data_IF_893625844557
#
_entry.id   IF_893625844557
#
_cell.length_a   1.000
_cell.length_b   1.000
_cell.length_c   1.000
_cell.angle_alpha   90.00
_cell.angle_beta   90.00
_cell.angle_gamma   90.00
#
_symmetry.space_group_name_H-M   'P 1'
#
loop_
_entity.id
_entity.type
_entity.pdbx_description
1 polymer ?
#
# COMPACT_ATOMS: atom_id res chain seq x y z
N UNK A 1 -49.21 -18.27 28.05
CA UNK A 1 -48.61 -17.43 29.43
C UNK A 1 -47.17 -17.86 29.89
N UNK A 2 -46.30 -17.20 28.78
CA UNK A 2 -45.73 -16.28 28.76
C UNK A 2 -44.26 -16.15 29.85
N UNK A 3 -42.96 -16.60 29.64
CA UNK A 3 -42.22 -15.70 28.71
C UNK A 3 -41.34 -15.40 29.78
N UNK A 4 -39.51 -15.48 29.83
CA UNK A 4 -38.83 -14.49 30.09
C UNK A 4 -37.14 -14.88 29.56
N UNK A 5 -36.64 -14.65 28.66
CA UNK A 5 -35.91 -13.40 28.29
C UNK A 5 -34.28 -14.19 28.20
N UNK A 6 -34.09 -14.98 27.10
CA UNK A 6 -32.84 -14.44 26.39
C UNK A 6 -31.83 -13.26 26.92
N UNK A 7 -30.89 -13.09 27.60
CA UNK A 7 -30.33 -11.89 27.66
C UNK A 7 -29.54 -11.16 26.57
N UNK A 8 -30.07 -10.19 25.63
CA UNK A 8 -29.40 -9.79 24.54
C UNK A 8 -28.03 -8.54 25.14
N UNK A 9 -26.66 -9.02 24.58
CA UNK A 9 -26.00 -7.38 23.71
C UNK A 9 -25.25 -6.73 25.40
N UNK A 10 -24.19 -6.54 25.12
CA UNK A 10 -23.68 -5.22 24.06
C UNK A 10 -22.06 -5.44 23.82
N UNK A 11 -21.79 -5.36 22.70
CA UNK A 11 -20.48 -5.32 22.05
C UNK A 11 -20.59 -4.16 21.59
N UNK A 12 -19.51 -2.97 22.38
CA UNK A 12 -19.87 -1.65 21.97
C UNK A 12 -18.58 -1.64 20.35
N UNK A 13 -19.64 -1.14 19.78
CA UNK A 13 -19.54 -0.38 18.09
C UNK A 13 -18.56 0.82 18.68
N UNK A 14 -17.18 0.11 18.00
CA UNK A 14 -16.12 1.21 17.84
C UNK A 14 -16.29 2.15 17.15
N UNK A 15 -16.44 3.26 16.61
CA UNK A 15 -16.98 4.28 16.22
C UNK A 15 -15.48 4.33 15.21
N UNK A 16 -15.39 3.96 14.38
CA UNK A 16 -13.86 4.87 13.10
C UNK A 16 -14.51 6.13 13.17
N UNK A 17 -13.66 6.67 13.09
CA UNK A 17 -13.56 8.01 12.86
C UNK A 17 -13.60 8.21 11.27
N UNK A 18 -14.00 9.45 10.91
CA UNK A 18 -14.52 10.01 9.46
C UNK A 18 -12.98 9.52 8.89
N UNK A 19 -12.85 8.89 7.70
CA UNK A 19 -11.62 9.22 6.87
C UNK A 19 -11.51 10.75 6.41
N UNK A 20 -10.21 11.13 6.73
CA UNK A 20 -9.62 12.67 6.12
C UNK A 20 -10.15 12.73 4.52
N UNK A 21 -10.75 13.87 4.30
CA UNK A 21 -10.68 13.98 2.16
C UNK A 21 -9.53 14.41 2.18
N UNK A 22 -9.32 13.25 0.80
CA UNK A 22 -7.67 14.20 -0.21
C UNK A 22 -8.06 15.64 -0.23
N UNK A 23 -6.91 16.29 0.03
CA UNK A 23 -7.23 17.74 -0.80
C UNK A 23 -5.82 17.49 -1.74
N UNK A 24 -6.40 17.73 -2.81
CA UNK A 24 -5.45 18.16 -4.13
C UNK A 24 -5.14 19.10 -4.42
N UNK A 25 -3.43 19.62 -3.78
CA UNK A 25 -3.52 20.97 -4.19
C UNK A 25 -1.85 20.47 -5.66
N UNK A 26 -1.94 21.51 -6.10
CA UNK A 26 -1.41 21.50 -7.42
C UNK A 26 0.22 21.89 -6.70
N UNK A 27 1.29 21.14 -6.91
CA UNK A 27 2.16 21.85 -6.46
C UNK A 27 3.01 22.22 -8.02
N UNK A 28 3.47 23.80 -7.33
CA UNK A 28 4.19 23.80 -8.82
C UNK A 28 5.65 23.50 -8.98
N UNK A 29 5.90 23.37 -10.33
CA UNK A 29 7.14 22.52 -10.49
C UNK A 29 8.31 23.74 -10.78
N UNK A 30 8.97 23.66 -10.02
CA UNK A 30 10.55 24.16 -9.69
C UNK A 30 11.25 23.45 -10.38
N UNK A 31 11.67 23.32 -11.77
CA UNK A 31 13.02 22.65 -12.30
C UNK A 31 14.20 23.02 -11.80
N UNK A 32 14.90 21.72 -11.64
CA UNK A 32 16.63 21.95 -11.79
C UNK A 32 17.21 21.64 -10.61
N UNK A 33 17.21 19.97 -9.95
CA UNK A 33 18.62 19.94 -10.20
C UNK A 33 18.28 18.59 -10.77
N UNK A 34 20.26 17.91 -11.19
CA UNK A 34 20.96 17.23 -11.83
C UNK A 34 20.58 16.04 -11.22
N UNK A 35 19.65 15.06 -11.63
CA UNK A 35 19.89 13.73 -10.68
C UNK A 35 21.12 13.22 -10.53
N UNK A 36 21.60 13.71 -10.09
CA UNK A 36 23.41 12.92 -9.28
C UNK A 36 22.83 11.49 -9.53
N UNK A 37 23.29 10.31 -9.90
CA UNK A 37 23.56 8.98 -10.22
C UNK A 37 23.43 8.41 -9.29
N UNK A 38 21.66 8.72 -8.48
CA UNK A 38 20.91 7.50 -7.90
C UNK A 38 21.14 6.43 -8.04
N UNK A 39 22.12 5.20 -6.80
CA UNK A 39 22.80 4.29 -6.50
C UNK A 39 21.69 2.91 -7.61
N UNK A 40 20.33 3.21 -7.66
CA UNK A 40 19.28 2.20 -8.17
C UNK A 40 18.26 2.71 -9.11
N UNK A 41 18.92 3.79 -9.83
CA UNK A 41 18.20 4.45 -11.12
C UNK A 41 18.40 3.89 -11.94
N UNK A 42 19.75 2.63 -12.17
CA UNK A 42 20.44 1.62 -13.57
C UNK A 42 19.77 0.51 -12.98
N UNK A 43 19.22 0.45 -12.33
CA UNK A 43 18.27 -1.03 -11.64
C UNK A 43 17.06 -1.36 -12.60
N UNK A 44 16.67 0.03 -12.99
CA UNK A 44 15.24 0.09 -13.45
C UNK A 44 15.35 0.25 -14.90
N UNK A 45 14.18 -0.68 -15.48
CA UNK A 45 14.16 -0.91 -17.07
C UNK A 45 14.78 0.32 -17.79
N UNK A 46 15.72 0.51 -18.71
CA UNK A 46 16.38 1.66 -19.21
C UNK A 46 15.46 3.21 -19.75
N UNK A 47 14.30 2.76 -20.47
CA UNK A 47 13.10 3.10 -21.47
C UNK A 47 12.21 3.77 -20.22
N UNK A 48 12.49 3.48 -18.94
CA UNK A 48 12.09 4.89 -17.53
C UNK A 48 12.60 5.72 -17.28
N UNK A 49 13.55 5.32 -16.90
CA UNK A 49 14.30 6.49 -16.69
C UNK A 49 14.63 7.68 -17.43
N UNK A 50 14.07 8.21 -17.94
CA UNK A 50 13.29 9.82 -18.54
C UNK A 50 12.26 10.13 -17.90
N UNK A 51 11.42 9.47 -17.71
CA UNK A 51 10.04 9.41 -17.06
C UNK A 51 10.23 9.41 -15.47
N UNK A 52 11.51 9.41 -14.97
CA UNK A 52 11.74 9.45 -13.61
C UNK A 52 11.91 11.02 -13.29
N UNK A 53 10.89 11.69 -12.72
CA UNK A 53 11.03 13.06 -12.03
C UNK A 53 11.83 13.45 -10.94
N UNK A 54 11.75 12.15 -10.07
CA UNK A 54 12.17 12.66 -8.78
C UNK A 54 12.53 11.21 -7.75
N UNK A 55 13.34 11.34 -7.07
CA UNK A 55 13.39 9.73 -5.95
C UNK A 55 13.32 10.23 -4.57
N UNK A 56 12.85 9.84 -3.95
CA UNK A 56 12.39 9.70 -2.48
C UNK A 56 13.11 8.39 -1.75
N UNK A 57 14.11 8.46 -1.12
CA UNK A 57 14.76 7.53 -0.10
C UNK A 57 13.65 7.74 1.16
N UNK A 58 13.07 6.29 1.67
CA UNK A 58 12.22 6.03 2.79
C UNK A 58 13.53 5.18 3.96
N UNK A 59 12.94 5.75 4.84
CA UNK A 59 13.69 4.66 6.41
C UNK A 59 14.17 3.10 6.05
N UNK A 60 14.69 2.33 5.95
CA UNK A 60 15.19 0.68 5.62
C UNK A 60 14.88 -0.02 7.15
N UNK A 61 14.00 0.37 7.64
CA UNK A 61 13.85 -0.45 9.31
C UNK A 61 12.76 -1.36 9.24
N UNK A 62 12.68 -2.16 7.60
CA UNK A 62 11.46 -3.13 7.36
C UNK A 62 10.14 -2.64 7.70
N UNK A 63 10.01 -1.63 7.68
CA UNK A 63 8.75 -0.89 7.64
C UNK A 63 8.69 0.01 6.10
N UNK A 64 9.59 0.02 5.10
CA UNK A 64 10.06 1.03 3.68
C UNK A 64 8.60 0.48 2.86
N UNK A 65 8.40 -0.37 2.48
CA UNK A 65 6.89 -0.59 1.33
C UNK A 65 6.16 0.18 2.18
N UNK A 66 5.30 0.24 3.45
CA UNK A 66 4.46 0.55 4.23
C UNK A 66 4.75 2.08 4.36
N UNK A 67 6.11 2.71 4.43
CA UNK A 67 6.69 4.36 4.50
C UNK A 67 6.32 4.55 2.95
N UNK A 68 6.33 4.23 2.11
CA UNK A 68 6.22 4.53 1.05
C UNK A 68 4.49 4.92 0.40
N UNK A 69 3.34 3.80 0.44
CA UNK A 69 2.43 4.05 0.54
C UNK A 69 2.01 5.16 1.44
N UNK A 70 2.35 5.36 2.34
CA UNK A 70 1.60 6.47 3.69
C UNK A 70 2.65 7.73 3.12
N UNK A 71 3.75 8.10 2.47
CA UNK A 71 4.20 8.88 1.72
C UNK A 71 3.30 9.35 0.26
N UNK A 72 3.03 8.35 -0.07
CA UNK A 72 1.88 8.77 -1.51
C UNK A 72 0.68 9.52 -1.10
N UNK A 73 -0.01 8.71 0.15
CA UNK A 73 -1.19 8.85 0.83
C UNK A 73 -1.03 10.39 1.95
N UNK A 74 -0.02 10.99 1.53
CA UNK A 74 1.05 12.82 2.75
C UNK A 74 -0.22 11.92 3.73
N UNK A 75 0.52 10.71 4.73
CA UNK A 75 0.08 11.12 5.70
C UNK A 75 2.01 11.46 6.75
N UNK A 76 1.28 11.45 7.53
CA UNK A 76 2.69 11.52 8.93
C UNK A 76 4.10 10.83 9.14
N UNK A 77 4.61 11.02 9.93
CA UNK A 77 5.95 10.04 10.07
C UNK A 77 5.65 8.91 10.58
N UNK A 78 4.71 8.45 11.28
CA UNK A 78 3.83 6.90 11.37
C UNK A 78 2.93 6.57 10.36
N UNK A 79 3.03 7.08 9.55
CA UNK A 79 1.82 7.19 8.46
C UNK A 79 1.52 5.48 8.13
N UNK A 80 2.64 4.82 8.22
CA UNK A 80 3.27 3.11 7.81
C UNK A 80 2.38 2.66 8.56
N UNK A 81 1.81 3.00 10.33
CA UNK A 81 0.97 1.88 10.81
C UNK A 81 0.13 1.64 10.14
N UNK A 82 -0.77 3.28 10.18
CA UNK A 82 -2.16 3.40 9.59
C UNK A 82 -2.31 2.14 8.04
N UNK A 83 -1.18 2.49 7.54
CA UNK A 83 -1.40 1.77 6.39
C UNK A 83 -1.04 -0.18 6.66
N UNK A 84 -0.20 -0.53 7.69
CA UNK A 84 -0.91 -1.87 8.01
C UNK A 84 -1.92 -2.21 8.52
N UNK A 85 -2.57 -1.39 9.42
CA UNK A 85 -3.92 -1.79 10.15
C UNK A 85 -4.69 -1.50 8.63
N UNK A 86 -4.98 -0.54 7.98
CA UNK A 86 -5.58 -0.43 6.94
C UNK A 86 -5.37 -1.33 6.33
N UNK A 87 -4.40 -2.33 5.66
CA UNK A 87 -4.15 -3.35 4.85
C UNK A 87 -4.82 -4.78 5.32
N UNK A 88 -4.60 -4.56 7.11
CA UNK A 88 -5.42 -5.63 7.89
C UNK A 88 -6.68 -6.25 7.58
N UNK A 89 -7.27 -4.90 7.86
CA UNK A 89 -8.69 -4.89 7.71
C UNK A 89 -9.17 -5.00 6.44
N UNK A 90 -8.70 -4.44 5.70
CA UNK A 90 -8.82 -4.80 4.09
C UNK A 90 -9.09 -6.31 4.09
N UNK A 91 -7.62 -7.31 4.55
CA UNK A 91 -7.95 -8.55 4.59
C UNK A 91 -8.75 -9.15 4.80
N UNK A 92 -9.02 -9.06 6.41
CA UNK A 92 -10.26 -9.40 6.91
C UNK A 92 -11.66 -9.21 6.35
N UNK A 93 -11.93 -8.19 5.88
CA UNK A 93 -13.57 -7.84 5.56
C UNK A 93 -13.81 -8.91 4.12
N UNK A 94 -13.06 -9.23 3.23
CA UNK A 94 -13.02 -10.01 2.14
C UNK A 94 -12.64 -11.37 1.83
N UNK A 95 -12.67 -12.31 3.19
CA UNK A 95 -11.83 -13.18 3.19
C UNK A 95 -11.86 -14.15 2.08
N UNK A 96 -13.82 -14.45 1.33
CA UNK A 96 -13.70 -15.43 0.52
C UNK A 96 -13.22 -14.75 -1.01
N UNK A 97 -12.67 -13.59 -1.37
CA UNK A 97 -12.24 -13.16 -2.61
C UNK A 97 -10.64 -13.16 -2.44
N UNK A 98 -9.97 -12.72 -0.92
CA UNK A 98 -8.74 -12.63 -0.43
C UNK A 98 -8.28 -14.58 -0.60
N UNK A 99 -9.03 -15.53 -0.13
CA UNK A 99 -8.64 -16.61 -0.57
C UNK A 99 -8.31 -17.31 -2.12
N UNK A 100 -9.53 -16.52 -2.98
CA UNK A 100 -9.30 -16.17 -4.38
C UNK A 100 -7.86 -16.25 -4.37
N UNK A 101 -7.85 -14.70 -4.69
CA UNK A 101 -6.85 -14.42 -4.90
C UNK A 101 -5.50 -14.60 -4.56
N UNK A 102 -5.08 -15.09 -3.24
CA UNK A 102 -4.02 -15.37 -2.69
C UNK A 102 -3.98 -16.90 -3.23
N UNK A 103 -4.63 -17.53 -3.76
CA UNK A 103 -4.91 -19.04 -4.26
C UNK A 103 -4.67 -20.09 -2.76
N UNK A 104 -5.38 -19.69 -1.65
CA UNK A 104 -5.34 -20.54 -0.50
C UNK A 104 -5.40 -19.65 1.07
N UNK A 105 -5.87 -20.26 2.08
CA UNK A 105 -5.85 -19.61 3.04
C UNK A 105 -4.58 -19.82 3.70
N UNK A 106 -3.36 -20.28 3.64
CA UNK A 106 -2.11 -20.24 4.12
C UNK A 106 -1.27 -18.78 3.19
N UNK A 107 -1.57 -18.31 2.42
CA UNK A 107 -1.35 -16.76 1.94
C UNK A 107 -1.53 -16.13 2.27
N UNK A 108 -2.58 -16.29 2.67
CA UNK A 108 -3.82 -15.28 3.66
C UNK A 108 -3.15 -15.06 4.86
N UNK A 109 -3.12 -15.95 5.10
CA UNK A 109 -2.31 -15.90 6.91
C UNK A 109 -1.15 -15.39 6.86
N UNK A 110 0.10 -15.62 5.82
CA UNK A 110 1.11 -15.49 5.34
C UNK A 110 1.16 -13.68 5.68
N UNK A 111 0.38 -13.31 5.06
CA UNK A 111 -0.13 -11.93 4.55
C UNK A 111 -0.43 -11.24 5.80
N UNK A 112 -1.50 -11.87 6.67
CA UNK A 112 -1.66 -11.42 8.22
C UNK A 112 -0.67 -11.43 8.80
N UNK A 113 0.03 -12.39 8.94
CA UNK A 113 1.10 -12.27 9.68
C UNK A 113 2.23 -11.04 9.92
N UNK A 114 2.48 -10.86 8.51
CA UNK A 114 3.38 -9.71 8.02
C UNK A 114 3.05 -8.80 8.32
N UNK A 115 1.75 -8.23 8.34
CA UNK A 115 1.02 -6.79 8.62
C UNK A 115 1.31 -6.64 10.13
N UNK A 116 1.02 -7.52 10.90
CA UNK A 116 0.99 -7.77 12.84
C UNK A 116 2.03 -7.50 13.06
N UNK A 117 2.99 -6.23 12.59
CA UNK A 117 4.34 -6.09 13.45
C UNK A 117 4.19 -4.53 14.44
N UNK A 118 4.47 -4.47 15.75
CA UNK A 118 3.98 -3.50 17.07
C UNK A 118 5.59 -2.59 16.81
N UNK A 119 6.68 -3.06 16.66
CA UNK A 119 7.92 -2.85 16.76
C UNK A 119 8.31 -1.64 15.89
N UNK A 120 9.30 -1.02 16.09
CA UNK A 120 9.81 0.23 15.87
C UNK A 120 10.47 -0.16 14.91
N UNK A 121 11.22 -1.74 14.56
CA UNK A 121 12.34 -1.88 13.32
C UNK A 121 10.97 -3.37 13.11
N UNK A 122 11.24 -3.46 11.98
CA UNK A 122 10.73 -4.52 11.38
C UNK A 122 11.53 -6.14 11.06
N UNK A 123 11.58 -7.07 11.67
CA UNK A 123 12.03 -8.57 11.00
C UNK A 123 11.45 -8.68 9.78
N UNK A 124 12.07 -9.72 8.58
CA UNK A 124 11.80 -9.87 7.31
C UNK A 124 10.14 -10.63 7.23
N UNK A 125 9.83 -11.19 8.16
CA UNK A 125 8.64 -11.93 8.40
C UNK A 125 7.64 -10.99 8.61
N UNK A 126 7.72 -9.43 8.78
CA UNK A 126 7.17 -8.61 8.81
C UNK A 126 7.17 -7.85 7.36
N UNK A 127 7.72 -7.79 6.80
CA UNK A 127 7.93 -7.03 5.34
C UNK A 127 6.83 -7.07 4.24
N UNK A 128 6.78 -5.89 3.62
CA UNK A 128 5.55 -6.39 2.77
C UNK A 128 6.00 -6.92 1.82
N UNK A 129 4.79 -7.72 1.47
CA UNK A 129 5.17 -9.21 0.44
C UNK A 129 4.89 -8.60 -1.08
N UNK A 130 5.41 -8.72 -1.81
CA UNK A 130 5.45 -7.87 -3.38
C UNK A 130 5.92 -9.41 -4.25
N UNK A 131 5.04 -9.09 -5.13
CA UNK A 131 3.91 -8.51 -5.45
C UNK A 131 2.90 -8.76 -5.15
N UNK A 132 2.27 -9.22 -4.04
CA UNK A 132 1.32 -9.93 -3.87
C UNK A 132 0.29 -8.91 -3.01
N UNK A 133 0.63 -7.54 -2.15
CA UNK A 133 0.13 -6.68 -1.30
C UNK A 133 -0.58 -5.58 -2.14
N UNK A 134 -0.02 -5.21 -3.18
CA UNK A 134 -0.03 -4.38 -4.72
C UNK A 134 -1.52 -3.88 -4.58
N UNK A 135 -2.43 -5.46 -5.26
CA UNK A 135 -3.97 -5.27 -5.41
C UNK A 135 -4.62 -5.17 -4.23
N UNK A 136 -4.14 -5.18 -2.99
CA UNK A 136 -4.46 -4.62 -1.47
C UNK A 136 -4.74 -3.03 -1.02
N UNK A 137 -3.59 -2.50 -1.95
CA UNK A 137 -3.11 -1.61 -1.43
C UNK A 137 -4.46 -0.56 -2.88
N UNK A 138 -4.30 -1.29 -3.80
CA UNK A 138 -4.96 -0.75 -4.97
C UNK A 138 -6.53 -0.58 -4.53
N UNK A 139 -7.34 -1.90 -4.07
CA UNK A 139 -8.44 -2.04 -3.51
C UNK A 139 -8.84 -1.01 -2.29
N UNK A 140 -7.57 -1.53 -1.28
CA UNK A 140 -8.15 -0.46 -0.28
C UNK A 140 -8.05 1.10 -0.33
N UNK A 141 -7.12 1.93 -0.67
CA UNK A 141 -7.00 2.95 -0.88
C UNK A 141 -7.62 3.77 -2.24
N UNK A 142 -8.38 2.87 -3.13
CA UNK A 142 -8.77 3.07 -4.68
C UNK A 142 -8.11 4.31 -5.38
N UNK A 143 -6.58 3.19 -5.31
CA UNK A 143 -5.50 4.32 -6.34
C UNK A 143 -5.13 2.73 -7.52
N UNK A 144 -5.06 3.73 -8.30
CA UNK A 144 -4.13 2.57 -9.70
C UNK A 144 -2.48 2.56 -9.03
N UNK A 145 -2.26 1.35 -8.97
CA UNK A 145 -0.93 0.52 -8.43
C UNK A 145 -0.09 0.13 -9.61
N UNK A 146 1.07 0.90 -9.80
CA UNK A 146 1.52 0.04 -10.86
C UNK A 146 3.54 -0.43 -10.25
N UNK A 147 3.47 -1.93 -10.16
CA UNK A 147 4.63 -2.55 -9.90
C UNK A 147 5.47 -2.63 -10.95
N UNK A 148 6.65 -1.98 -10.89
CA UNK A 148 7.91 -1.98 -11.91
C UNK A 148 8.83 -2.40 -10.79
N UNK A 149 9.23 -3.98 -11.55
CA UNK A 149 10.63 -4.65 -11.34
C UNK A 149 11.54 -5.29 -12.64
N UNK A 150 12.47 -5.58 -12.39
CA UNK A 150 12.99 -6.40 -13.30
C UNK A 150 12.78 -7.53 -14.08
N UNK A 151 11.92 -8.10 -13.19
CA UNK A 151 10.97 -9.68 -13.50
C UNK A 151 10.03 -9.35 -14.01
N UNK A 152 9.42 -8.14 -14.12
CA UNK A 152 7.72 -8.13 -14.27
C UNK A 152 7.74 -6.82 -13.83
N UNK A 153 6.45 -6.13 -14.79
CA UNK A 153 6.03 -4.85 -14.66
C UNK A 153 4.19 -5.33 -14.62
N UNK A 154 3.54 -5.22 -13.73
CA UNK A 154 2.13 -4.84 -13.10
C UNK A 154 1.44 -3.70 -12.65
N UNK A 155 -0.07 -3.99 -13.58
CA UNK A 155 -0.62 -2.79 -12.79
C UNK A 155 -1.77 -3.50 -11.97
N UNK A 156 -2.18 -2.98 -11.22
CA UNK A 156 -3.30 -3.43 -10.16
C UNK A 156 -4.56 -1.93 -10.13
N UNK A 157 -5.79 -2.68 -10.52
CA UNK A 157 -6.53 -1.75 -10.09
C UNK A 157 -7.67 -1.60 -9.27
N UNK A 158 -8.18 -0.95 -8.36
CA UNK A 158 -9.55 -1.34 -7.27
C UNK A 158 -10.04 -2.43 -8.03
N UNK A 159 -10.18 -3.26 -6.94
CA UNK A 159 -11.52 -4.18 -7.51
C UNK A 159 -12.41 -4.13 -7.07
N UNK A 160 -13.50 -2.92 -6.28
CA UNK A 160 -14.82 -3.22 -5.36
C UNK A 160 -14.66 -1.63 -6.03
N UNK A 161 -14.33 -0.52 -6.89
CA UNK A 161 -15.28 0.58 -7.16
C UNK A 161 -15.16 0.61 -8.44
N UNK A 162 -16.59 1.08 -9.26
CA UNK A 162 -16.66 1.56 -10.59
C UNK A 162 -15.48 2.43 -10.70
N UNK A 163 -14.88 2.58 -11.87
CA UNK A 163 -14.07 3.33 -12.42
C UNK A 163 -14.78 4.94 -12.56
N UNK A 164 -13.80 5.62 -11.92
CA UNK A 164 -14.59 6.79 -12.15
C UNK A 164 -15.15 7.35 -13.16
N UNK A 165 -16.16 8.21 -12.43
CA UNK A 165 -17.44 8.73 -13.67
C UNK A 165 -16.35 10.03 -14.29
N UNK A 166 -15.09 10.41 -14.07
CA UNK A 166 -13.95 11.69 -14.37
C UNK A 166 -13.15 11.44 -14.63
N UNK A 167 -12.07 11.34 -15.82
CA UNK A 167 -11.35 10.65 -16.51
C UNK A 167 -10.18 11.46 -15.95
N UNK A 168 -10.05 12.59 -14.97
CA UNK A 168 -9.52 13.00 -13.83
C UNK A 168 -9.08 12.95 -12.33
N UNK A 169 -9.71 11.96 -11.90
CA UNK A 169 -9.24 11.26 -10.66
C UNK A 169 -8.90 10.27 -10.30
N UNK A 170 -7.94 9.43 -11.06
CA UNK A 170 -6.82 8.15 -10.79
C UNK A 170 -5.71 8.59 -10.09
N UNK A 171 -5.53 8.63 -9.38
CA UNK A 171 -4.22 8.68 -8.20
C UNK A 171 -3.45 7.03 -8.64
N UNK A 172 -2.28 7.57 -9.40
CA UNK A 172 -1.36 6.82 -9.58
C UNK A 172 -0.02 6.91 -8.95
N UNK A 173 -0.33 5.32 -8.05
CA UNK A 173 1.19 5.27 -7.76
C UNK A 173 2.10 4.16 -7.93
N UNK A 174 3.81 4.71 -8.50
CA UNK A 174 4.29 3.99 -8.92
C UNK A 174 5.17 3.23 -7.96
N UNK A 175 5.25 2.00 -7.95
CA UNK A 175 6.39 1.26 -7.28
C UNK A 175 7.28 0.37 -7.67
N UNK A 176 9.00 0.88 -7.15
CA UNK A 176 9.87 0.22 -8.01
C UNK A 176 10.28 -0.96 -7.08
N UNK A 177 10.37 -2.08 -7.42
CA UNK A 177 10.98 -3.33 -6.69
C UNK A 177 12.26 -3.36 -7.10
N UNK A 178 13.49 -3.84 -6.59
CA UNK A 178 14.75 -3.70 -6.64
C UNK A 178 15.13 -5.15 -6.34
N UNK A 179 15.26 -6.34 -6.79
CA UNK A 179 15.85 -7.41 -5.93
C UNK A 179 17.43 -7.79 -5.57
N UNK A 180 18.21 -6.65 -5.99
CA UNK A 180 19.56 -6.33 -5.71
C UNK A 180 19.99 -6.47 -4.48
N UNK A 181 18.91 -5.75 -3.68
CA UNK A 181 19.22 -5.17 -2.51
C UNK A 181 18.21 -5.12 -1.52
N UNK A 182 17.60 -5.26 -0.28
CA UNK A 182 16.34 -4.91 0.35
C UNK A 182 16.04 -3.31 0.20
N UNK A 183 16.31 -2.56 -0.63
CA UNK A 183 16.30 -1.09 -0.31
C UNK A 183 15.34 -0.72 -1.92
N UNK A 184 14.21 -0.55 -1.32
CA UNK A 184 13.40 0.06 -2.27
C UNK A 184 13.26 1.34 -2.88
N UNK A 185 13.11 1.60 -4.05
CA UNK A 185 13.08 2.96 -4.37
C UNK A 185 11.80 3.43 -5.15
N UNK A 186 10.92 4.55 -5.02
CA UNK A 186 9.71 5.01 -5.31
C UNK A 186 9.42 6.13 -5.61
N UNK A 187 8.62 6.42 -7.02
CA UNK A 187 8.07 7.99 -7.34
C UNK A 187 6.24 8.12 -6.35
#
# INVERSE_FOLDING_TARGET
MSDETTQKRQAGVLQLGKRPKMVVQRSSVLRSRSMGAHKYIDELPPFLTPFILNVHDVLGDGHCGFRVVAYFLKMTNFGWRYVRNDLLIEIEEHPDLNERVFYGWDRVEEVKTSLQCHSYTAGKEHWMIMPDMEFMISSCYKIIVVHISRQQCLTYFPLRDPPPSLLNTHHLLSIGYLEAVTSWVWK
#
